data_IF_292668402553
#
_entry.id   IF_292668402553
#
_cell.length_a   1.000
_cell.length_b   1.000
_cell.length_c   1.000
_cell.angle_alpha   90.00
_cell.angle_beta   90.00
_cell.angle_gamma   90.00
#
_symmetry.space_group_name_H-M   'P 1'
#
loop_
_entity.id
_entity.type
_entity.pdbx_description
1 polymer ?
#
# COMPACT_ATOMS: atom_id res chain seq x y z
N UNK A 1 -13.55 1.40 23.33
CA UNK A 1 -13.78 1.27 21.59
C UNK A 1 -13.08 0.38 21.01
N UNK A 2 -13.64 -1.04 20.70
CA UNK A 2 -13.28 -1.73 19.92
C UNK A 2 -13.84 -1.85 18.70
N UNK A 3 -13.78 -1.00 18.03
CA UNK A 3 -14.67 -1.80 16.79
C UNK A 3 -13.50 -1.56 15.67
N UNK A 4 -13.63 -3.10 15.57
CA UNK A 4 -12.71 -3.25 14.52
C UNK A 4 -12.97 -2.63 12.87
N UNK A 5 -14.28 -2.22 12.36
CA UNK A 5 -14.67 -1.77 11.68
C UNK A 5 -13.59 -0.29 11.05
N UNK A 6 -14.08 0.30 12.16
CA UNK A 6 -13.43 1.88 11.90
C UNK A 6 -11.57 1.27 11.98
N UNK A 7 -11.00 0.48 12.78
CA UNK A 7 -9.97 0.59 12.58
C UNK A 7 -9.27 -0.26 11.08
N UNK A 8 -10.13 -0.93 10.57
CA UNK A 8 -10.07 -1.83 9.64
C UNK A 8 -10.26 -0.48 8.34
N UNK A 9 -10.82 0.52 8.36
CA UNK A 9 -10.83 1.58 7.20
C UNK A 9 -9.54 2.10 7.44
N UNK A 10 -9.31 2.71 8.63
CA UNK A 10 -8.67 3.63 9.03
C UNK A 10 -7.12 3.11 8.59
N UNK A 11 -6.72 1.66 8.84
CA UNK A 11 -5.55 1.21 7.63
C UNK A 11 -5.46 1.00 6.69
N UNK A 12 -6.85 0.90 6.16
CA UNK A 12 -7.18 0.85 4.47
C UNK A 12 -6.76 2.39 4.09
N UNK A 13 -7.09 3.48 4.26
CA UNK A 13 -6.73 4.86 4.51
C UNK A 13 -5.54 5.43 4.34
N UNK A 14 -5.16 4.33 5.44
CA UNK A 14 -3.38 5.04 5.33
C UNK A 14 -2.27 4.41 4.32
N UNK A 15 -2.69 3.03 4.04
CA UNK A 15 -2.00 2.29 2.75
C UNK A 15 -2.62 2.86 1.67
N UNK A 16 -3.43 3.59 1.09
CA UNK A 16 -4.02 4.15 0.37
C UNK A 16 -3.04 5.56 -0.26
N UNK A 17 -3.00 6.12 1.52
CA UNK A 17 -2.40 7.63 1.41
C UNK A 17 -0.72 7.31 1.42
N UNK A 18 -0.54 6.45 1.61
CA UNK A 18 1.27 5.78 1.15
C UNK A 18 1.83 5.67 -0.38
N UNK A 19 0.50 4.82 -0.74
CA UNK A 19 0.40 4.78 -2.60
C UNK A 19 -0.25 5.97 -3.00
N UNK A 20 -0.82 6.81 -2.48
CA UNK A 20 -0.75 8.19 -3.29
C UNK A 20 0.57 8.67 -3.38
N UNK A 21 1.29 8.71 -2.04
CA UNK A 21 2.44 9.47 -2.01
C UNK A 21 3.92 8.90 -2.86
N UNK A 22 3.57 7.64 -3.18
CA UNK A 22 4.99 6.98 -3.85
C UNK A 22 4.31 7.01 -5.31
N UNK A 23 3.21 7.50 -5.77
CA UNK A 23 3.03 7.77 -7.06
C UNK A 23 3.00 8.92 -7.16
N UNK A 24 3.26 10.34 -6.31
CA UNK A 24 3.64 11.52 -6.30
C UNK A 24 5.14 11.85 -6.69
N UNK A 25 5.67 10.54 -5.53
CA UNK A 25 7.45 10.83 -5.56
C UNK A 25 8.32 9.93 -6.54
N UNK A 26 9.29 10.44 -7.48
CA UNK A 26 10.23 9.66 -7.88
C UNK A 26 10.55 8.08 -7.63
N UNK A 27 10.38 8.12 -6.19
CA UNK A 27 10.28 6.72 -5.09
C UNK A 27 9.68 5.38 -5.62
N UNK A 28 8.72 5.69 -6.35
CA UNK A 28 7.56 4.59 -6.90
C UNK A 28 8.44 3.46 -7.48
N UNK A 29 9.69 4.11 -8.05
CA UNK A 29 10.39 3.26 -9.35
C UNK A 29 12.11 2.86 -9.10
N UNK A 30 12.37 2.02 -8.14
CA UNK A 30 13.97 1.91 -8.64
C UNK A 30 13.85 1.49 -9.29
N UNK A 31 14.84 2.03 -10.79
CA UNK A 31 15.01 1.08 -11.52
C UNK A 31 16.98 0.33 -11.73
N UNK A 32 16.59 -1.09 -10.67
CA UNK A 32 17.88 -1.73 -11.08
C UNK A 32 18.00 -1.94 -12.09
N UNK A 33 18.58 -0.86 -13.17
CA UNK A 33 19.23 -1.72 -13.94
C UNK A 33 18.54 -2.15 -15.19
N UNK A 34 17.96 -3.26 -15.16
CA UNK A 34 17.13 -3.87 -16.20
C UNK A 34 16.10 -4.52 -15.59
N UNK A 35 15.58 -3.88 -14.62
CA UNK A 35 14.10 -3.95 -14.02
C UNK A 35 13.92 -3.22 -13.02
N UNK A 36 13.29 -2.77 -13.04
CA UNK A 36 12.43 -1.60 -12.69
C UNK A 36 11.66 -2.31 -11.15
N UNK A 37 12.24 -2.09 -10.11
CA UNK A 37 11.46 -2.74 -8.94
C UNK A 37 10.73 -1.28 -8.54
N UNK A 38 9.26 -1.60 -8.21
CA UNK A 38 8.68 -0.56 -8.19
C UNK A 38 8.15 -0.72 -6.75
N UNK A 39 8.16 0.18 -6.04
CA UNK A 39 8.12 0.39 -4.60
C UNK A 39 6.42 0.26 -4.25
N UNK A 40 5.59 0.99 -5.50
CA UNK A 40 4.37 0.91 -5.20
C UNK A 40 3.20 -0.43 -5.00
N UNK A 41 4.18 -1.38 -5.84
CA UNK A 41 3.56 -2.66 -4.85
C UNK A 41 3.59 -3.26 -3.68
N UNK A 42 4.83 -3.06 -3.02
CA UNK A 42 4.43 -3.51 -1.51
C UNK A 42 3.99 -2.65 -0.88
N UNK A 43 3.25 -1.71 -0.76
CA UNK A 43 1.93 -1.61 0.08
C UNK A 43 1.13 -2.22 0.17
N UNK A 44 0.62 -2.41 -1.03
CA UNK A 44 -0.48 -3.06 -1.64
C UNK A 44 -0.19 -4.66 -1.20
N UNK A 45 0.96 -5.39 -1.31
CA UNK A 45 0.96 -6.81 -0.82
C UNK A 45 0.53 -6.77 0.78
N UNK A 46 1.63 -6.19 0.94
CA UNK A 46 1.66 -5.86 2.78
C UNK A 46 -0.21 -5.88 3.36
N UNK A 47 -1.14 -4.58 2.51
CA UNK A 47 -2.38 -4.49 3.12
C UNK A 47 -2.98 -5.62 2.70
N UNK A 48 -2.85 -6.12 1.76
CA UNK A 48 -3.95 -7.64 1.16
C UNK A 48 -2.97 -9.23 2.42
N UNK A 49 -2.00 -9.12 2.78
CA UNK A 49 -1.45 -9.69 3.47
C UNK A 49 -2.39 -9.74 4.92
N UNK A 50 -2.39 -8.35 5.35
CA UNK A 50 -2.76 -7.97 6.89
C UNK A 50 -4.18 -7.29 6.92
N UNK A 51 -4.79 -7.29 5.95
CA UNK A 51 -6.44 -6.61 5.80
C UNK A 51 -6.86 -7.77 4.81
N UNK A 52 -6.58 -8.36 4.50
CA UNK A 52 -7.17 -9.56 3.84
C UNK A 52 -7.33 -9.01 2.22
N UNK A 53 -7.57 -10.18 1.27
CA UNK A 53 -7.84 -9.85 0.29
C UNK A 53 -8.33 -9.17 -0.79
N UNK A 54 -9.74 -8.62 0.03
CA UNK A 54 -10.36 -7.31 -0.15
C UNK A 54 -9.58 -5.78 0.13
N UNK A 55 -9.17 -5.81 0.38
CA UNK A 55 -7.90 -4.89 1.09
C UNK A 55 -6.54 -4.47 0.02
N UNK A 56 -6.12 -5.44 -0.89
CA UNK A 56 -5.23 -5.50 -1.34
C UNK A 56 -5.66 -5.77 -3.39
N UNK A 57 -6.64 -5.17 -3.39
CA UNK A 57 -7.30 -5.40 -4.49
C UNK A 57 -8.03 -4.46 -5.32
#
# INVERSE_FOLDING_TARGET
MKNHKTQYMAFMAMFLAIEIALVLTPLGYIQLGIISATTMHIPVIIAGITLGKKAGA
#
